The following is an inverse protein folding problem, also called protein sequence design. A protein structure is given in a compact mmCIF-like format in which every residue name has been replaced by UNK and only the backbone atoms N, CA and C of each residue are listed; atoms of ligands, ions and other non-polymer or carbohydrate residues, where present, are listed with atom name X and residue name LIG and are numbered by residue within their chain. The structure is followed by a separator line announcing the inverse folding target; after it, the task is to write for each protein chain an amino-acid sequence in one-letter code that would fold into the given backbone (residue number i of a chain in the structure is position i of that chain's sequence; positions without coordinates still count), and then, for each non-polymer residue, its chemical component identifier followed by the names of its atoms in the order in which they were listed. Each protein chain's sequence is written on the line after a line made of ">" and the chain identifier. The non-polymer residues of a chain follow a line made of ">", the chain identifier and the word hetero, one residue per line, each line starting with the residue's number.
data_IF_526036114894
#
_entry.id   IF_526036114894
#
_cell.length_a   1.000
_cell.length_b   1.000
_cell.length_c   1.000
_cell.angle_alpha   90.00
_cell.angle_beta   90.00
_cell.angle_gamma   90.00
#
_symmetry.space_group_name_H-M   'P 1'
#
loop_
_entity.id
_entity.type
_entity.pdbx_description
1 polymer ?
#
# COMPACT_ATOMS: atom_id res chain seq x y z
N UNK A 1 -3.64 2.57 24.50
CA UNK A 1 -4.27 1.43 25.59
C UNK A 1 -3.78 0.30 24.46
N UNK A 2 -4.61 -0.50 23.97
CA UNK A 2 -4.82 -1.63 23.46
C UNK A 2 -3.76 -3.19 23.86
N UNK A 3 -2.06 -2.60 23.71
CA UNK A 3 -1.30 -3.43 23.75
C UNK A 3 -1.24 -3.26 25.37
N UNK A 4 -1.67 -2.60 26.36
CA UNK A 4 -1.64 -3.01 27.70
C UNK A 4 -2.90 -3.52 28.08
N UNK A 5 -3.85 -3.67 27.59
CA UNK A 5 -5.01 -4.24 27.89
C UNK A 5 -4.84 -5.72 27.15
N UNK A 6 -4.03 -6.31 26.03
CA UNK A 6 -3.72 -7.45 25.85
C UNK A 6 -2.21 -8.01 26.55
N UNK A 7 -1.83 -7.08 27.23
CA UNK A 7 -0.97 -7.72 27.93
C UNK A 7 -0.44 -7.11 29.47
N UNK A 8 -1.79 -7.14 30.02
CA UNK A 8 -1.61 -6.61 31.32
C UNK A 8 -0.71 -6.58 31.97
N UNK A 9 -0.12 -7.54 32.20
CA UNK A 9 0.59 -8.19 33.53
C UNK A 9 2.00 -7.79 32.86
N UNK A 10 2.58 -7.99 31.57
CA UNK A 10 3.80 -7.74 30.92
C UNK A 10 4.42 -9.29 30.32
N UNK A 11 3.80 -10.15 30.99
CA UNK A 11 4.06 -11.50 30.65
C UNK A 11 4.64 -12.21 29.26
N UNK A 12 3.73 -11.71 28.11
CA UNK A 12 3.69 -11.45 27.00
C UNK A 12 4.99 -10.79 26.19
N UNK A 13 5.48 -9.88 26.99
CA UNK A 13 6.78 -8.66 26.48
C UNK A 13 6.04 -7.79 25.73
N UNK A 14 4.78 -8.02 25.27
CA UNK A 14 4.47 -6.71 24.37
C UNK A 14 4.35 -5.12 24.91
N UNK A 15 3.96 -5.14 26.46
CA UNK A 15 4.01 -4.01 27.35
C UNK A 15 5.37 -3.17 27.48
N UNK A 16 6.12 -4.03 27.09
CA UNK A 16 7.30 -2.91 27.55
C UNK A 16 8.08 -2.27 26.35
N UNK A 17 7.60 -2.70 25.66
CA UNK A 17 7.32 -1.99 23.87
C UNK A 17 6.65 -0.76 23.77
N UNK A 18 5.89 -0.89 24.98
CA UNK A 18 4.63 0.79 24.50
C UNK A 18 4.79 1.50 26.03
N UNK A 19 5.92 1.01 26.77
CA UNK A 19 6.28 1.46 27.90
C UNK A 19 7.18 3.02 27.64
N UNK A 20 6.83 4.35 28.66
CA UNK A 20 7.40 5.75 28.68
C UNK A 20 8.86 5.11 28.68
N UNK A 21 9.93 5.78 27.99
CA UNK A 21 11.08 5.90 28.21
C UNK A 21 11.66 6.90 29.41
N UNK A 22 10.43 7.50 29.47
CA UNK A 22 11.01 9.01 30.49
C UNK A 22 10.43 8.50 31.76
N UNK A 23 9.18 8.08 31.65
CA UNK A 23 8.59 7.29 32.83
C UNK A 23 8.25 6.05 33.52
N UNK A 24 8.99 5.13 33.64
CA UNK A 24 9.13 4.15 33.89
C UNK A 24 7.73 3.17 34.40
N UNK A 25 7.26 2.17 34.45
CA UNK A 25 6.20 1.60 34.33
C UNK A 25 4.77 2.22 34.08
N UNK A 26 4.83 3.29 33.33
CA UNK A 26 3.55 3.92 32.95
C UNK A 26 3.72 3.85 31.18
N UNK A 27 3.10 4.18 30.81
CA UNK A 27 2.39 3.58 29.01
C UNK A 27 2.93 5.39 28.81
N UNK A 28 3.64 4.90 27.40
CA UNK A 28 3.96 6.19 26.74
C UNK A 28 2.98 7.05 26.56
N UNK A 29 3.09 8.02 26.06
CA UNK A 29 2.26 9.29 25.40
C UNK A 29 2.83 9.41 23.77
N UNK A 30 2.19 10.20 23.31
CA UNK A 30 2.19 10.48 21.59
C UNK A 30 3.10 11.32 21.86
N UNK A 31 3.46 12.35 22.84
CA UNK A 31 4.42 13.14 22.84
C UNK A 31 6.01 12.58 23.13
N UNK A 32 6.13 11.64 24.02
CA UNK A 32 7.00 11.02 24.66
C UNK A 32 7.48 10.13 23.61
N UNK A 33 6.36 9.74 22.44
CA UNK A 33 6.97 8.93 21.66
C UNK A 33 7.43 9.39 20.36
N UNK A 34 7.23 10.72 20.33
CA UNK A 34 7.94 11.86 19.47
C UNK A 34 8.87 12.43 19.56
N UNK A 35 8.83 12.80 21.11
CA UNK A 35 10.36 13.22 21.51
C UNK A 35 11.01 12.23 21.66
N UNK A 36 11.20 11.09 21.97
CA UNK A 36 11.85 10.32 21.74
C UNK A 36 12.90 10.01 20.61
N UNK A 37 12.00 10.14 19.63
CA UNK A 37 12.56 9.80 18.06
C UNK A 37 13.05 11.14 17.92
N UNK A 38 12.86 12.03 18.07
CA UNK A 38 13.39 13.47 17.42
C UNK A 38 14.38 13.85 18.40
N UNK A 39 15.04 13.46 19.94
CA UNK A 39 16.08 13.52 20.50
C UNK A 39 16.63 12.51 20.09
N UNK A 40 16.80 11.83 19.03
CA UNK A 40 17.74 10.68 18.69
C UNK A 40 18.09 11.14 16.74
N UNK A 41 17.31 12.44 16.56
CA UNK A 41 17.19 12.51 14.87
C UNK A 41 18.92 12.99 14.43
N UNK A 42 20.28 13.02 13.88
CA UNK A 42 21.29 13.58 14.11
C UNK A 42 21.22 15.22 13.42
N UNK A 43 21.89 15.75 14.29
CA UNK A 43 21.42 17.18 13.99
C UNK A 43 20.59 18.02 14.34
N UNK A 44 19.42 17.02 14.64
CA UNK A 44 18.34 17.96 15.40
C UNK A 44 18.33 18.59 16.67
N UNK A 45 18.28 17.99 17.89
CA UNK A 45 19.11 18.74 19.06
C UNK A 45 19.96 19.68 19.14
N UNK A 46 21.09 19.79 18.08
CA UNK A 46 21.54 20.96 18.04
C UNK A 46 20.77 22.06 17.94
N UNK A 47 19.92 21.45 16.46
CA UNK A 47 19.30 22.98 15.73
C UNK A 47 18.43 23.38 16.31
N UNK A 48 17.72 22.77 17.04
CA UNK A 48 16.56 23.02 18.39
C UNK A 48 16.83 23.87 19.37
N UNK A 49 18.47 23.85 19.99
CA UNK A 49 19.00 24.03 20.94
C UNK A 49 19.37 25.59 20.61
N UNK A 50 20.06 25.88 19.22
CA UNK A 50 20.74 27.12 18.96
C UNK A 50 18.98 28.11 18.65
N UNK A 51 17.85 27.45 18.93
CA UNK A 51 16.93 28.01 18.57
C UNK A 51 16.21 28.52 20.07
N UNK A 52 16.96 28.04 20.98
CA UNK A 52 15.84 28.00 22.43
C UNK A 52 14.88 26.80 22.53
N UNK A 53 14.68 25.61 21.69
CA UNK A 53 13.93 25.00 21.76
C UNK A 53 14.19 23.64 21.79
N UNK A 54 13.62 22.84 22.28
CA UNK A 54 13.48 21.56 22.79
C UNK A 54 13.48 20.81 21.32
N UNK A 55 14.22 19.25 20.73
CA UNK A 55 13.71 18.79 19.39
C UNK A 55 12.12 18.74 18.86
N UNK A 56 11.18 18.43 20.35
CA UNK A 56 9.59 18.24 19.74
C UNK A 56 9.17 19.79 19.63
N UNK A 57 9.32 20.61 20.33
CA UNK A 57 9.43 22.13 20.31
C UNK A 57 9.59 22.52 18.76
N UNK A 58 10.97 22.05 17.79
CA UNK A 58 11.41 22.48 16.83
C UNK A 58 10.12 21.88 16.30
N UNK A 59 10.17 20.58 16.01
CA UNK A 59 9.53 19.76 15.14
C UNK A 59 7.77 20.58 15.06
N UNK A 60 7.14 20.64 16.31
CA UNK A 60 6.22 21.25 16.54
C UNK A 60 5.92 22.45 15.77
N UNK A 61 7.07 23.61 15.81
CA UNK A 61 7.38 24.96 15.33
C UNK A 61 7.17 24.45 13.35
N UNK A 62 8.22 23.87 13.10
CA UNK A 62 8.66 23.75 11.45
C UNK A 62 8.06 22.84 10.73
N UNK A 63 7.95 22.18 11.69
CA UNK A 63 7.29 20.20 10.87
C UNK A 63 8.39 20.04 9.80
N UNK A 64 9.08 20.01 9.75
CA UNK A 64 10.45 19.19 9.41
C UNK A 64 11.41 19.97 9.34
N UNK A 65 12.58 18.45 9.16
CA UNK A 65 14.31 19.01 9.55
C UNK A 65 14.86 18.21 8.44
N UNK A 66 15.50 18.75 7.90
CA UNK A 66 16.60 18.39 7.10
C UNK A 66 17.89 17.65 7.69
N UNK A 67 17.94 16.17 7.57
CA UNK A 67 19.40 15.86 8.48
C UNK A 67 20.60 15.73 7.50
N UNK A 68 20.38 15.42 6.15
CA UNK A 68 21.67 15.42 5.29
C UNK A 68 21.35 16.50 4.01
N UNK A 69 22.00 17.73 3.22
CA UNK A 69 22.10 18.45 2.50
C UNK A 69 22.59 17.98 0.85
N UNK A 70 21.89 18.33 -0.25
CA UNK A 70 22.15 17.43 -1.27
C UNK A 70 22.45 16.58 -1.61
N UNK A 71 22.20 15.25 -1.09
CA UNK A 71 22.70 13.90 -1.93
C UNK A 71 22.29 13.72 -2.64
N UNK A 72 23.29 13.83 -3.61
CA UNK A 72 23.26 13.12 -5.09
C UNK A 72 24.25 12.28 -5.39
N UNK A 73 24.23 11.93 -6.46
CA UNK A 73 25.24 10.53 -6.93
C UNK A 73 26.50 9.78 -6.27
N UNK A 74 25.70 9.39 -4.88
CA UNK A 74 25.98 8.55 -3.89
C UNK A 74 26.75 7.17 -4.27
N UNK A 75 26.15 6.51 -5.99
CA UNK A 75 27.21 5.70 -6.71
C UNK A 75 28.56 6.08 -6.96
N UNK A 76 28.85 7.39 -7.22
CA UNK A 76 30.19 7.53 -7.62
C UNK A 76 30.79 8.17 -6.10
N UNK A 77 30.51 7.85 -5.23
CA UNK A 77 31.58 7.82 -3.95
C UNK A 77 32.48 7.18 -4.02
N UNK A 78 33.78 7.90 -3.62
CA UNK A 78 35.21 6.62 -3.62
C UNK A 78 35.07 6.00 -2.64
N UNK A 79 35.68 4.55 -2.72
CA UNK A 79 35.47 3.60 -1.64
C UNK A 79 37.05 4.13 -1.04
N UNK A 80 36.95 3.94 0.29
CA UNK A 80 37.78 4.21 1.32
C UNK A 80 39.28 3.09 1.30
N UNK A 81 40.03 3.12 1.59
CA UNK A 81 41.10 2.06 1.68
C UNK A 81 40.68 1.14 2.47
N UNK A 82 40.28 1.08 3.69
CA UNK A 82 39.48 0.07 4.09
C UNK A 82 38.06 -1.06 3.63
N UNK A 83 37.14 0.23 2.67
CA UNK A 83 36.79 -0.79 2.25
C UNK A 83 36.82 -1.67 0.98
N UNK A 84 37.91 -1.22 0.39
CA UNK A 84 38.63 -1.76 -0.73
C UNK A 84 39.46 -3.34 -0.13
N UNK A 85 40.14 -3.20 1.23
CA UNK A 85 41.17 -4.02 1.42
C UNK A 85 40.46 -5.72 1.14
N UNK A 86 41.08 -6.24 0.96
CA UNK A 86 40.60 -7.91 0.24
C UNK A 86 39.61 -8.03 -0.46
N UNK A 87 39.36 -7.06 -1.37
CA UNK A 87 38.64 -6.55 -2.10
C UNK A 87 39.22 -7.49 -3.72
N UNK A 88 39.10 -8.05 -4.77
CA UNK A 88 39.35 -8.28 -5.92
C UNK A 88 38.60 -8.14 -6.89
N UNK A 89 39.24 -7.44 -7.80
CA UNK A 89 38.39 -6.87 -8.93
C UNK A 89 38.31 -7.76 -10.10
N UNK A 90 36.80 -8.05 -10.44
CA UNK A 90 36.28 -9.05 -11.76
C UNK A 90 37.28 -8.10 -12.79
N UNK A 91 37.59 -9.32 -13.65
CA UNK A 91 38.95 -8.70 -14.74
C UNK A 91 37.77 -7.98 -16.06
N UNK A 92 36.36 -8.51 -16.09
CA UNK A 92 35.44 -7.89 -16.95
C UNK A 92 34.48 -7.17 -16.43
N UNK A 93 33.60 -7.41 -15.34
CA UNK A 93 32.78 -6.68 -14.77
C UNK A 93 33.19 -5.65 -14.26
N UNK A 94 34.05 -5.39 -13.83
CA UNK A 94 35.11 -4.37 -12.98
C UNK A 94 34.44 -4.29 -11.33
N UNK A 95 33.96 -5.28 -11.14
CA UNK A 95 32.93 -5.01 -10.06
C UNK A 95 33.99 -5.63 -8.89
N UNK A 96 33.93 -4.84 -7.93
CA UNK A 96 35.09 -5.13 -6.29
C UNK A 96 33.79 -6.47 -5.80
N UNK A 97 34.62 -7.22 -5.44
CA UNK A 97 34.37 -8.81 -4.33
C UNK A 97 34.82 -8.75 -3.35
N UNK A 98 34.18 -8.50 -2.07
CA UNK A 98 34.79 -9.07 -1.13
C UNK A 98 34.02 -9.92 -0.17
N UNK A 99 34.59 -10.85 0.38
CA UNK A 99 34.24 -11.70 1.29
C UNK A 99 32.39 -12.81 0.58
N UNK A 100 33.17 -12.89 -1.34
CA UNK A 100 31.84 -13.47 -2.30
C UNK A 100 30.68 -12.21 -1.97
N UNK A 101 30.90 -10.79 -1.82
CA UNK A 101 29.75 -9.85 -2.24
C UNK A 101 30.47 -8.76 -2.64
N UNK A 102 29.74 -8.36 -3.34
CA UNK A 102 30.12 -6.57 -4.14
C UNK A 102 30.23 -5.84 -3.50
N UNK A 103 31.23 -5.17 -3.50
CA UNK A 103 31.29 -3.77 -2.08
C UNK A 103 31.30 -2.36 -3.09
N UNK A 104 31.92 -2.51 -4.48
CA UNK A 104 31.85 -1.92 -5.06
C UNK A 104 32.44 -2.12 -7.04
N UNK A 105 32.53 -0.97 -7.66
CA UNK A 105 33.06 -1.10 -8.99
C UNK A 105 33.98 0.17 -8.95
N UNK A 106 34.63 -0.41 -10.33
CA UNK A 106 35.55 0.27 -10.87
C UNK A 106 35.64 0.44 -12.17
N UNK A 107 35.06 2.31 -12.38
CA UNK A 107 35.04 2.98 -13.12
C UNK A 107 36.43 3.95 -13.75
N UNK A 108 36.55 3.59 -14.86
CA UNK A 108 38.22 5.18 -15.15
C UNK A 108 39.16 4.42 -14.28
N UNK A 109 39.82 3.28 -13.89
CA UNK A 109 40.45 2.84 -12.77
C UNK A 109 40.18 4.07 -11.22
N UNK A 110 38.92 4.13 -10.98
CA UNK A 110 38.41 4.25 -9.69
C UNK A 110 37.17 3.47 -9.50
N UNK A 111 37.76 3.17 -7.79
CA UNK A 111 37.09 2.39 -6.87
C UNK A 111 35.71 3.16 -6.17
N UNK A 112 34.64 2.98 -7.15
CA UNK A 112 33.38 3.58 -6.39
C UNK A 112 32.46 2.45 -5.95
N UNK A 113 31.66 3.18 -5.21
CA UNK A 113 30.24 2.55 -4.40
C UNK A 113 29.51 1.45 -5.37
N UNK A 114 29.08 2.53 -6.23
CA UNK A 114 28.53 1.86 -7.32
C UNK A 114 26.21 2.04 -7.10
N UNK A 115 25.62 1.63 -7.89
CA UNK A 115 24.17 1.62 -7.49
C UNK A 115 24.28 -0.17 -6.63
N UNK A 116 23.03 0.20 -5.86
CA UNK A 116 23.01 -0.96 -4.85
C UNK A 116 22.47 -2.34 -5.62
N UNK A 117 22.87 -2.34 -6.81
CA UNK A 117 22.41 -3.98 -7.23
C UNK A 117 23.81 -4.80 -7.65
N UNK A 118 23.50 -5.91 -7.69
CA UNK A 118 24.63 -7.40 -7.92
C UNK A 118 25.74 -6.72 -9.03
N UNK A 119 25.78 -5.89 -9.57
CA UNK A 119 26.44 -5.42 -10.82
C UNK A 119 26.87 -4.15 -10.50
N UNK A 120 26.57 -3.66 -9.58
CA UNK A 120 26.81 -2.15 -8.87
C UNK A 120 26.74 -1.07 -10.25
N UNK A 121 26.00 -1.68 -11.25
CA UNK A 121 25.50 -0.74 -12.03
C UNK A 121 23.89 -0.61 -12.40
N UNK A 122 23.55 0.22 -13.00
CA UNK A 122 22.35 0.54 -13.64
C UNK A 122 21.82 -0.39 -14.44
N UNK A 123 21.13 -1.91 -14.02
CA UNK A 123 20.88 -3.02 -14.75
C UNK A 123 20.22 -2.97 -15.95
N UNK A 124 20.07 -2.28 -17.02
CA UNK A 124 19.06 -2.79 -18.26
C UNK A 124 18.42 -4.10 -18.39
N UNK A 125 20.02 -5.28 -18.13
CA UNK A 125 19.34 -6.72 -18.36
C UNK A 125 19.66 -7.25 -16.81
N UNK A 126 18.82 -7.80 -16.34
CA UNK A 126 18.46 -8.38 -15.02
C UNK A 126 18.78 -9.51 -14.91
N UNK A 127 19.89 -10.15 -15.02
CA UNK A 127 20.47 -11.90 -14.02
C UNK A 127 19.33 -12.01 -13.32
N UNK A 128 19.20 -11.07 -12.26
CA UNK A 128 17.77 -11.61 -11.33
C UNK A 128 17.06 -12.40 -11.58
N UNK A 129 16.17 -12.06 -12.60
CA UNK A 129 14.90 -12.15 -13.19
C UNK A 129 15.05 -13.47 -14.28
N UNK A 130 16.56 -13.59 -15.42
CA UNK A 130 16.60 -15.15 -14.96
C UNK A 130 17.26 -16.19 -14.65
N UNK A 131 18.19 -15.95 -13.16
CA UNK A 131 18.16 -16.82 -12.63
C UNK A 131 16.64 -17.29 -11.67
N UNK A 132 16.01 -16.34 -11.70
CA UNK A 132 14.24 -16.31 -11.10
C UNK A 132 13.15 -17.17 -11.50
N UNK A 133 13.80 -17.23 -13.21
CA UNK A 133 12.90 -18.12 -14.22
C UNK A 133 12.04 -17.37 -15.24
N UNK A 134 12.45 -15.81 -15.28
CA UNK A 134 11.63 -15.15 -15.77
C UNK A 134 12.62 -14.38 -17.39
N UNK A 135 13.37 -14.92 -18.00
CA UNK A 135 14.06 -14.73 -19.04
C UNK A 135 13.56 -13.66 -19.66
N UNK A 136 12.40 -13.30 -20.19
CA UNK A 136 11.28 -12.62 -21.55
C UNK A 136 11.50 -11.05 -20.41
N UNK A 137 11.51 -11.30 -19.33
CA UNK A 137 11.27 -9.76 -18.39
C UNK A 137 12.73 -9.48 -18.17
N UNK A 138 13.90 -9.79 -18.67
CA UNK A 138 14.77 -9.46 -18.55
C UNK A 138 15.48 -8.15 -18.72
N UNK A 139 14.57 -7.68 -19.68
CA UNK A 139 14.68 -6.21 -20.55
C UNK A 139 13.29 -5.80 -19.87
N UNK A 140 13.22 -4.63 -20.00
CA UNK A 140 11.98 -3.66 -20.04
C UNK A 140 11.62 -3.40 -21.27
N UNK A 141 10.08 -4.04 -21.24
CA UNK A 141 9.77 -4.42 -22.41
C UNK A 141 8.35 -4.07 -21.96
N UNK A 142 6.86 -4.07 -22.95
CA UNK A 142 5.46 -3.98 -23.05
C UNK A 142 5.00 -5.60 -22.31
N UNK A 143 4.12 -5.66 -21.61
CA UNK A 143 3.35 -6.67 -20.64
C UNK A 143 2.02 -6.83 -20.87
N UNK A 144 1.39 -7.24 -21.45
CA UNK A 144 -0.54 -7.03 -21.76
C UNK A 144 -1.11 -7.25 -20.29
N UNK A 145 -1.54 -5.92 -19.34
CA UNK A 145 -2.50 -6.22 -18.29
C UNK A 145 -3.35 -7.20 -18.46
N UNK A 146 -3.91 -7.81 -17.01
CA UNK A 146 -4.76 -8.53 -17.04
C UNK A 146 -6.45 -7.73 -17.35
N UNK A 147 -6.27 -6.45 -17.45
CA UNK A 147 -7.34 -5.63 -17.94
C UNK A 147 -7.09 -4.75 -18.85
N UNK A 148 -6.25 -5.38 -19.93
CA UNK A 148 -5.79 -4.77 -21.38
C UNK A 148 -7.15 -4.25 -22.15
N UNK A 149 -7.07 -3.14 -22.31
CA UNK A 149 -8.52 -2.64 -23.67
C UNK A 149 -8.59 -3.35 -24.83
N UNK A 150 -7.70 -4.22 -24.90
CA UNK A 150 -8.36 -5.12 -26.63
C UNK A 150 -8.52 -6.26 -26.23
N UNK A 151 -8.72 -6.77 -24.72
CA UNK A 151 -9.30 -8.18 -24.44
C UNK A 151 -11.03 -7.48 -24.11
N UNK A 152 -11.33 -6.26 -23.24
CA UNK A 152 -12.57 -5.67 -23.16
C UNK A 152 -13.68 -5.69 -24.33
N UNK A 153 -15.25 -5.95 -23.82
CA UNK A 153 -15.99 -5.51 -25.41
C UNK A 153 -16.49 -4.80 -24.17
N UNK A 154 -16.66 -3.33 -25.02
CA UNK A 154 -17.72 -2.19 -24.48
C UNK A 154 -18.73 -2.30 -24.63
N UNK A 155 -19.24 -2.79 -25.98
CA UNK A 155 -20.51 -3.42 -26.51
C UNK A 155 -21.42 -4.17 -25.00
N UNK A 156 -20.71 -4.91 -24.09
CA UNK A 156 -21.21 -5.84 -23.36
C UNK A 156 -21.25 -5.06 -21.84
N UNK A 157 -20.36 -3.72 -22.01
CA UNK A 157 -20.29 -3.16 -20.83
C UNK A 157 -19.46 -3.43 -20.21
N UNK A 158 -18.38 -4.23 -20.86
CA UNK A 158 -16.87 -3.94 -19.88
C UNK A 158 -16.15 -2.92 -20.02
N UNK A 159 -15.61 -2.34 -18.59
CA UNK A 159 -14.62 -1.74 -18.70
C UNK A 159 -13.89 -2.04 -17.39
N UNK A 160 -12.06 -1.05 -17.76
CA UNK A 160 -11.00 -1.47 -16.83
C UNK A 160 -11.73 -0.40 -15.27
N UNK A 161 -12.07 -0.58 -14.28
CA UNK A 161 -12.41 0.15 -13.05
C UNK A 161 -10.42 0.50 -12.21
N UNK A 162 -10.28 1.88 -12.38
CA UNK A 162 -9.57 2.42 -11.41
C UNK A 162 -9.62 2.54 -10.03
N UNK A 163 -9.61 1.75 -9.03
CA UNK A 163 -9.88 2.01 -7.66
C UNK A 163 -9.22 2.77 -6.90
N UNK A 164 -7.36 2.74 -7.75
CA UNK A 164 -6.34 3.27 -7.02
C UNK A 164 -6.02 5.07 -7.20
N UNK A 165 -6.80 5.61 -7.65
CA UNK A 165 -6.54 6.77 -7.42
C UNK A 165 -7.16 7.69 -6.40
N UNK A 166 -6.11 8.75 -5.70
CA UNK A 166 -6.38 9.58 -4.57
C UNK A 166 -7.27 10.38 -5.05
N UNK A 167 -8.10 10.30 -3.50
CA UNK A 167 -8.60 11.78 -3.46
C UNK A 167 -7.50 12.61 -2.41
N UNK A 168 -7.94 14.54 -2.82
CA UNK A 168 -6.44 14.83 -2.42
C UNK A 168 -6.47 15.46 -0.74
N UNK A 169 -7.92 15.03 -0.26
CA UNK A 169 -8.82 15.22 0.92
C UNK A 169 -8.67 14.01 1.72
N UNK A 170 -8.35 13.26 1.58
CA UNK A 170 -8.55 11.65 2.03
C UNK A 170 -7.46 10.74 1.86
N UNK A 171 -6.68 10.10 3.14
CA UNK A 171 -5.27 9.42 3.22
C UNK A 171 -6.32 8.34 3.39
N UNK A 172 -6.73 7.58 2.41
CA UNK A 172 -6.90 5.67 2.24
C UNK A 172 -8.16 5.64 3.27
N UNK A 173 -8.48 4.58 3.87
CA UNK A 173 -9.50 4.77 4.92
C UNK A 173 -9.52 5.32 6.43
N UNK A 174 -8.05 5.97 6.53
CA UNK A 174 -7.53 6.77 7.89
C UNK A 174 -8.51 8.07 8.08
N UNK A 175 -8.94 8.80 7.16
CA UNK A 175 -9.18 10.32 7.31
C UNK A 175 -10.84 10.02 7.49
N UNK A 176 -11.28 8.93 7.61
CA UNK A 176 -13.07 9.23 8.02
C UNK A 176 -13.44 9.77 9.17
N UNK A 177 -12.42 9.74 10.13
CA UNK A 177 -12.37 10.38 11.44
C UNK A 177 -12.61 12.26 11.10
N UNK A 178 -11.81 12.82 10.45
CA UNK A 178 -11.87 13.97 10.17
C UNK A 178 -12.88 14.79 9.61
N UNK A 179 -13.74 15.27 10.28
CA UNK A 179 -15.30 15.84 10.29
C UNK A 179 -15.09 16.58 8.80
N UNK A 180 -14.35 17.63 8.94
CA UNK A 180 -13.96 18.66 7.44
C UNK A 180 -13.74 17.91 5.87
N UNK A 181 -12.78 16.98 6.36
CA UNK A 181 -12.22 16.26 5.21
C UNK A 181 -13.63 15.29 5.10
N UNK A 182 -14.35 14.73 5.79
CA UNK A 182 -15.65 14.30 5.07
C UNK A 182 -16.54 15.73 4.60
N UNK A 183 -17.08 16.13 4.81
CA UNK A 183 -17.83 17.15 4.45
C UNK A 183 -16.99 18.34 3.34
N UNK A 184 -16.31 17.86 2.79
CA UNK A 184 -15.75 17.67 1.19
C UNK A 184 -16.02 16.91 0.50
N UNK A 185 -15.66 15.30 1.19
CA UNK A 185 -15.18 14.36 0.38
C UNK A 185 -16.28 12.82 1.22
N UNK A 186 -17.42 12.91 1.31
CA UNK A 186 -18.45 11.85 1.81
C UNK A 186 -18.79 10.62 0.83
N UNK A 187 -18.72 10.72 -0.20
CA UNK A 187 -19.60 9.71 -1.06
C UNK A 187 -18.38 9.39 -2.51
N UNK A 188 -18.10 8.05 -3.12
CA UNK A 188 -17.02 7.81 -4.00
C UNK A 188 -17.63 7.35 -5.03
N UNK A 189 -18.61 8.06 -5.62
CA UNK A 189 -19.58 7.78 -6.77
C UNK A 189 -18.45 6.83 -7.97
N UNK A 190 -19.26 6.03 -9.14
CA UNK A 190 -18.67 5.68 -10.36
C UNK A 190 -18.57 6.66 -10.95
N UNK A 191 -17.41 6.97 -11.55
CA UNK A 191 -16.95 7.72 -12.44
C UNK A 191 -17.14 7.82 -13.45
N UNK A 192 -18.00 7.52 -14.68
CA UNK A 192 -18.14 7.69 -16.17
C UNK A 192 -17.88 9.03 -17.20
N UNK A 193 -17.31 8.01 -18.41
CA UNK A 193 -17.37 9.48 -19.38
C UNK A 193 -18.87 9.52 -19.84
N UNK A 194 -19.29 10.90 -20.07
CA UNK A 194 -20.76 11.05 -20.22
C UNK A 194 -20.82 10.19 -22.04
N UNK A 195 -20.14 10.14 -23.36
CA UNK A 195 -20.38 9.23 -23.77
C UNK A 195 -20.98 7.59 -23.27
N UNK A 196 -20.19 7.05 -22.42
CA UNK A 196 -20.27 5.64 -21.88
C UNK A 196 -21.57 5.81 -21.44
N UNK A 197 -21.65 6.56 -20.33
CA UNK A 197 -23.28 6.99 -19.81
C UNK A 197 -24.21 6.85 -21.11
N UNK A 198 -24.42 7.49 -21.51
CA UNK A 198 -24.99 7.82 -22.82
C UNK A 198 -25.21 6.18 -23.83
N UNK A 199 -24.37 5.49 -23.98
CA UNK A 199 -24.35 4.29 -24.69
C UNK A 199 -24.50 3.00 -23.81
N UNK A 200 -24.31 3.17 -22.44
CA UNK A 200 -25.12 2.49 -21.15
C UNK A 200 -26.80 2.93 -20.92
N UNK A 201 -27.11 4.14 -21.63
CA UNK A 201 -28.49 4.78 -21.56
C UNK A 201 -28.48 5.18 -20.09
N UNK A 202 -27.60 5.70 -18.96
CA UNK A 202 -27.29 5.92 -18.36
C UNK A 202 -27.03 7.82 -17.75
N UNK A 203 -27.97 8.39 -17.00
CA UNK A 203 -27.82 9.91 -16.67
C UNK A 203 -27.18 9.71 -15.11
N UNK A 204 -26.86 11.02 -15.01
CA UNK A 204 -25.92 11.61 -13.71
C UNK A 204 -26.82 10.97 -12.30
N UNK A 205 -26.11 10.13 -11.41
CA UNK A 205 -26.93 9.76 -10.00
C UNK A 205 -27.62 8.79 -10.23
N UNK A 206 -27.77 7.54 -11.30
CA UNK A 206 -28.40 6.46 -11.28
C UNK A 206 -28.05 5.33 -10.73
N UNK A 207 -28.33 4.34 -10.19
CA UNK A 207 -27.96 3.46 -9.64
C UNK A 207 -27.22 2.23 -10.85
N UNK A 208 -26.23 1.74 -10.70
CA UNK A 208 -25.36 0.80 -11.31
C UNK A 208 -25.00 -0.57 -10.13
N UNK A 209 -24.84 -1.50 -11.08
CA UNK A 209 -24.14 -2.66 -10.41
C UNK A 209 -23.14 -2.68 -11.61
N UNK A 210 -21.83 -2.66 -10.72
CA UNK A 210 -20.45 -3.12 -11.12
C UNK A 210 -20.29 -4.43 -10.59
N UNK A 211 -20.57 -5.11 -11.89
CA UNK A 211 -20.05 -6.49 -11.39
C UNK A 211 -18.29 -6.98 -11.75
N UNK A 212 -18.19 -7.50 -10.57
CA UNK A 212 -16.40 -8.07 -10.65
C UNK A 212 -16.64 -9.32 -11.02
N UNK A 213 -15.27 -10.29 -10.66
CA UNK A 213 -15.11 -11.21 -11.21
C UNK A 213 -15.91 -12.85 -10.19
N UNK A 214 -15.96 -12.09 -9.08
CA UNK A 214 -16.29 -12.28 -7.73
C UNK A 214 -17.78 -12.14 -7.22
N UNK A 215 -18.37 -11.15 -7.55
CA UNK A 215 -19.38 -10.52 -6.88
C UNK A 215 -19.61 -8.65 -7.77
N UNK A 216 -20.44 -8.45 -6.62
CA UNK A 216 -20.66 -6.95 -7.49
C UNK A 216 -20.91 -6.10 -6.46
N UNK A 217 -20.67 -4.49 -6.44
CA UNK A 217 -21.35 -3.41 -5.81
C UNK A 217 -22.21 -2.55 -6.23
N UNK A 218 -23.06 -1.81 -5.86
CA UNK A 218 -24.15 -0.69 -6.22
C UNK A 218 -24.23 0.35 -5.68
N UNK A 219 -23.58 1.41 -6.91
CA UNK A 219 -23.21 2.98 -6.38
C UNK A 219 -23.81 3.74 -7.62
N UNK A 220 -23.61 4.82 -7.24
CA UNK A 220 -24.01 5.90 -8.39
C UNK A 220 -23.21 6.12 -9.37
N UNK A 221 -23.92 6.72 -10.43
CA UNK A 221 -22.76 7.08 -11.68
C UNK A 221 -22.48 8.91 -11.40
N UNK A 222 -21.40 9.12 -11.54
CA UNK A 222 -21.03 10.39 -11.73
C UNK A 222 -20.42 10.93 -12.73
N UNK A 223 -21.23 11.37 -14.11
CA UNK A 223 -20.61 11.52 -15.37
C UNK A 223 -19.74 12.94 -15.59
N UNK A 224 -18.51 12.60 -16.04
CA UNK A 224 -17.42 13.69 -16.53
C UNK A 224 -16.43 13.64 -17.16
N UNK A 225 -16.27 14.29 -17.93
CA UNK A 225 -15.71 14.61 -19.19
C UNK A 225 -14.18 14.40 -18.55
N UNK A 226 -13.73 14.44 -17.00
CA UNK A 226 -12.41 13.82 -17.04
C UNK A 226 -11.80 12.53 -16.87
N UNK A 227 -12.67 11.50 -17.34
CA UNK A 227 -12.03 10.46 -17.53
C UNK A 227 -12.46 10.07 -18.71
N UNK A 228 -11.29 9.06 -19.43
CA UNK A 228 -10.91 8.64 -20.68
C UNK A 228 -12.36 8.01 -21.06
N UNK A 229 -13.00 7.98 -22.41
CA UNK A 229 -13.73 6.73 -22.48
C UNK A 229 -13.74 5.46 -22.52
N UNK A 230 -14.44 4.68 -22.05
CA UNK A 230 -13.78 2.57 -21.79
C UNK A 230 -13.26 2.82 -20.47
N UNK A 231 -13.12 3.54 -19.37
CA UNK A 231 -12.61 3.53 -18.35
C UNK A 231 -13.61 3.97 -16.85
N UNK A 232 -13.47 3.15 -16.45
CA UNK A 232 -14.36 3.93 -14.70
C UNK A 232 -13.54 3.67 -14.04
N UNK A 233 -13.65 4.89 -12.69
CA UNK A 233 -13.29 4.97 -11.55
C UNK A 233 -13.99 5.00 -10.67
N UNK A 234 -13.85 4.25 -9.49
CA UNK A 234 -14.74 4.56 -8.04
C UNK A 234 -13.36 4.62 -6.76
N UNK A 235 -13.99 5.39 -6.04
CA UNK A 235 -11.99 5.79 -4.96
C UNK A 235 -12.60 5.05 -3.64
N UNK A 236 -11.26 3.99 -3.44
CA UNK A 236 -11.59 3.10 -2.40
C UNK A 236 -11.13 3.78 -1.09
N UNK A 237 -11.31 4.85 -1.08
CA UNK A 237 -11.23 5.62 0.41
C UNK A 237 -12.45 5.71 1.27
N UNK A 238 -13.42 5.26 1.01
CA UNK A 238 -15.22 5.42 1.37
C UNK A 238 -15.30 4.08 1.79
N UNK A 239 -16.42 4.00 2.12
CA UNK A 239 -17.29 2.50 2.40
C UNK A 239 -17.04 2.04 3.84
N UNK A 240 -16.71 2.46 4.60
CA UNK A 240 -16.56 2.16 6.15
C UNK A 240 -17.87 1.86 6.85
N UNK A 241 -18.35 0.58 7.00
CA UNK A 241 -19.12 0.59 7.86
C UNK A 241 -18.80 -0.46 9.33
N UNK A 242 -20.14 -0.73 9.64
CA UNK A 242 -20.24 -1.23 10.99
C UNK A 242 -21.94 -2.11 11.01
N UNK A 243 -21.77 -2.91 11.70
CA UNK A 243 -23.18 -3.76 12.20
C UNK A 243 -23.99 -2.66 13.32
N UNK A 244 -24.68 -3.21 13.52
CA UNK A 244 -26.13 -2.47 14.52
C UNK A 244 -25.47 -2.92 16.13
N UNK A 245 -24.75 -4.46 16.27
CA UNK A 245 -24.31 -4.60 17.09
C UNK A 245 -23.15 -4.06 17.89
N UNK A 246 -22.57 -3.35 16.71
CA UNK A 246 -20.89 -2.95 16.88
C UNK A 246 -20.99 -1.49 17.84
N UNK A 247 -19.80 -1.29 18.79
CA UNK A 247 -19.95 -0.17 19.53
C UNK A 247 -19.71 0.89 18.52
N UNK A 248 -20.42 2.06 18.86
CA UNK A 248 -20.63 3.67 17.99
C UNK A 248 -19.40 3.68 17.95
N UNK A 249 -18.74 3.72 16.76
CA UNK A 249 -17.42 4.41 16.29
C UNK A 249 -17.14 5.90 15.97
N UNK A 250 -16.75 5.85 14.46
CA UNK A 250 -16.98 7.57 13.52
C UNK A 250 -18.06 7.19 12.95
N UNK A 251 -18.49 8.23 13.43
CA UNK A 251 -20.17 8.33 13.00
C UNK A 251 -20.12 9.42 11.70
N UNK A 252 -19.03 9.56 11.22
CA UNK A 252 -18.58 10.63 10.46
C UNK A 252 -19.03 10.32 8.91
N UNK A 253 -18.34 9.10 8.97
CA UNK A 253 -18.09 8.45 7.58
C UNK A 253 -18.81 7.24 7.30
N UNK A 254 -18.79 6.61 8.78
CA UNK A 254 -19.30 5.14 8.42
C UNK A 254 -20.92 4.57 8.69
N UNK A 255 -21.12 3.42 7.64
CA UNK A 255 -22.29 3.08 7.31
C UNK A 255 -23.05 2.01 8.19
N UNK A 256 -24.29 1.99 8.55
CA UNK A 256 -24.50 0.94 8.83
C UNK A 256 -24.82 -0.13 8.29
N UNK A 257 -24.53 -1.77 8.43
CA UNK A 257 -24.87 -2.47 7.32
C UNK A 257 -25.20 -3.73 7.78
N UNK A 258 -26.34 -4.28 7.33
CA UNK A 258 -26.15 -6.17 7.63
C UNK A 258 -25.61 -6.92 6.71
N UNK A 259 -25.23 -7.72 7.15
CA UNK A 259 -24.63 -8.77 6.79
C UNK A 259 -25.57 -10.06 6.98
N UNK A 260 -25.62 -10.31 5.61
CA UNK A 260 -26.14 -11.72 5.73
C UNK A 260 -25.47 -13.13 4.87
N UNK A 261 -25.94 -14.12 4.60
CA UNK A 261 -25.05 -15.65 3.90
C UNK A 261 -26.34 -16.23 3.57
N UNK A 262 -26.78 -15.71 1.98
CA UNK A 262 -28.00 -16.36 1.09
C UNK A 262 -27.67 -18.05 0.93
N UNK A 263 -26.09 -17.95 0.87
CA UNK A 263 -25.85 -19.37 0.31
C UNK A 263 -24.51 -19.50 1.15
N UNK A 264 -24.15 -21.26 1.33
CA UNK A 264 -22.63 -20.83 1.87
C UNK A 264 -21.75 -20.34 0.97
N UNK A 265 -20.85 -19.22 1.34
CA UNK A 265 -19.56 -19.05 0.79
C UNK A 265 -20.27 -17.63 0.10
N UNK A 266 -21.49 -17.28 0.11
CA UNK A 266 -22.11 -16.37 -0.88
C UNK A 266 -22.21 -15.18 0.11
N UNK A 267 -22.01 -14.02 0.67
CA UNK A 267 -22.51 -13.08 1.46
C UNK A 267 -22.64 -11.93 0.79
N UNK A 268 -23.97 -11.11 1.60
CA UNK A 268 -24.40 -10.02 1.07
C UNK A 268 -24.21 -8.81 2.58
N UNK A 269 -23.75 -8.05 2.11
CA UNK A 269 -24.05 -6.82 2.71
C UNK A 269 -25.06 -5.64 2.39
N UNK A 270 -26.22 -5.11 2.80
CA UNK A 270 -26.89 -4.20 2.36
C UNK A 270 -26.94 -3.23 3.33
N UNK A 271 -26.61 -1.67 2.78
CA UNK A 271 -26.83 -0.78 3.94
C UNK A 271 -28.13 -0.21 4.38
N UNK A 272 -28.26 -0.40 5.50
CA UNK A 272 -29.26 -0.24 6.77
C UNK A 272 -29.36 1.50 6.34
N UNK A 273 -28.49 2.28 7.06
CA UNK A 273 -28.25 3.54 7.05
C UNK A 273 -26.93 4.27 6.36
N UNK A 274 -26.71 5.34 6.28
CA UNK A 274 -25.79 6.04 6.24
C UNK A 274 -25.31 6.98 7.10
N UNK A 275 -24.19 7.74 7.16
CA UNK A 275 -24.02 9.29 8.11
C UNK A 275 -25.35 9.77 8.09
N UNK A 276 -25.60 10.37 9.63
CA UNK A 276 -26.96 11.36 9.78
C UNK A 276 -26.47 12.47 11.05
N UNK A 277 -26.88 13.25 11.20
CA UNK A 277 -26.56 13.66 12.36
C UNK A 277 -26.95 13.23 13.71
N UNK A 278 -25.67 13.75 14.59
CA UNK A 278 -25.79 13.01 15.98
C UNK A 278 -26.15 13.75 16.88
N UNK A 279 -26.03 13.97 18.47
CA UNK A 279 -25.81 14.52 19.68
C UNK A 279 -24.25 14.05 19.96
N UNK A 280 -23.20 15.24 20.32
CA UNK A 280 -21.85 14.93 21.06
C UNK A 280 -21.53 16.15 21.67
N UNK A 281 -20.46 16.16 22.34
CA UNK A 281 -20.22 17.34 22.56
C UNK A 281 -19.42 17.98 21.91
N UNK A 282 -19.44 17.70 20.63
CA UNK A 282 -18.92 18.54 19.42
C UNK A 282 -20.32 19.24 18.63
N UNK A 283 -20.50 20.33 18.37
CA UNK A 283 -21.86 21.00 17.93
C UNK A 283 -21.74 20.44 16.57
N UNK A 284 -20.81 20.50 15.85
CA UNK A 284 -20.81 20.24 14.26
C UNK A 284 -21.61 18.73 14.09
N UNK A 285 -21.41 17.98 14.98
CA UNK A 285 -21.75 16.15 14.88
C UNK A 285 -23.31 16.57 14.68
N UNK A 286 -24.04 17.83 14.61
CA UNK A 286 -25.87 17.60 14.21
C UNK A 286 -26.05 18.54 13.12
N UNK A 287 -24.84 18.62 12.64
CA UNK A 287 -25.05 19.67 11.39
C UNK A 287 -24.98 18.95 9.82
N UNK A 288 -24.59 17.45 10.25
CA UNK A 288 -24.06 16.67 8.93
C UNK A 288 -25.29 16.22 7.75
N UNK A 289 -25.06 17.17 6.67
CA UNK A 289 -25.70 17.18 5.66
C UNK A 289 -25.92 15.95 4.69
N UNK A 290 -24.57 15.40 4.34
CA UNK A 290 -24.26 14.28 3.69
C UNK A 290 -25.39 12.87 4.40
N UNK A 291 -25.94 12.09 3.25
CA UNK A 291 -26.57 10.38 4.07
C UNK A 291 -25.82 9.38 3.45
N UNK A 292 -24.36 9.77 2.71
CA UNK A 292 -23.77 8.60 1.98
C UNK A 292 -22.39 8.72 2.76
N UNK A 293 -22.07 7.20 3.07
CA UNK A 293 -20.17 7.66 3.60
C UNK A 293 -19.26 6.52 2.44
N UNK A 294 -20.38 6.39 1.01
CA UNK A 294 -19.55 5.65 -0.10
C UNK A 294 -19.78 4.20 0.31
N UNK A 295 -19.13 3.16 -0.85
CA UNK A 295 -19.21 1.66 -0.85
C UNK A 295 -18.41 1.13 -0.81
N UNK A 296 -18.17 -0.14 -0.08
CA UNK A 296 -16.77 -1.07 0.23
C UNK A 296 -16.44 -1.49 -1.18
N UNK A 297 -16.24 -1.09 -2.38
CA UNK A 297 -16.15 -1.46 -3.45
C UNK A 297 -14.88 -3.30 -3.81
N UNK A 298 -14.00 -2.62 -2.87
CA UNK A 298 -12.31 -3.54 -2.77
C UNK A 298 -12.69 -4.98 -2.07
N UNK A 299 -14.31 -5.30 -1.52
CA UNK A 299 -14.27 -6.33 -0.73
C UNK A 299 -14.96 -7.27 -2.23
N UNK A 300 -15.33 -6.62 -3.29
CA UNK A 300 -15.65 -7.57 -4.38
C UNK A 300 -14.15 -7.70 -5.02
N UNK A 301 -13.38 -7.67 -4.72
CA UNK A 301 -12.10 -7.84 -5.70
C UNK A 301 -11.37 -8.92 -5.47
N UNK A 302 -11.12 -9.77 -6.58
CA UNK A 302 -10.62 -11.19 -6.58
C UNK A 302 -8.92 -11.04 -6.21
N UNK A 303 -8.41 -12.10 -5.45
CA UNK A 303 -7.31 -12.04 -5.27
C UNK A 303 -6.03 -12.04 -6.39
N UNK A 304 -5.53 -11.12 -6.80
CA UNK A 304 -4.98 -11.22 -8.33
C UNK A 304 -3.34 -10.83 -7.73
N UNK A 305 -2.41 -11.55 -7.42
CA UNK A 305 -1.19 -11.35 -7.13
C UNK A 305 -0.68 -11.21 -8.36
N UNK A 306 0.11 -10.23 -8.78
CA UNK A 306 1.39 -10.63 -9.58
C UNK A 306 2.31 -11.60 -9.80
N UNK A 307 2.55 -12.87 -10.79
CA UNK A 307 3.06 -14.11 -10.72
C UNK A 307 4.81 -14.03 -10.17
N UNK A 308 5.02 -12.44 -10.38
CA UNK A 308 6.86 -12.04 -10.28
C UNK A 308 6.96 -11.61 -8.97
N UNK A 309 6.08 -10.74 -8.10
CA UNK A 309 6.66 -9.46 -7.20
C UNK A 309 5.58 -10.27 -6.18
N UNK A 310 4.39 -10.97 -6.67
CA UNK A 310 3.54 -11.22 -5.10
C UNK A 310 2.72 -9.59 -5.20
N UNK A 311 2.23 -8.95 -5.63
CA UNK A 311 1.84 -7.61 -5.54
C UNK A 311 0.71 -8.17 -6.21
N UNK A 312 -0.73 -6.88 -5.04
CA UNK A 312 -2.01 -7.80 -5.61
C UNK A 312 -1.71 -6.22 -6.45
N UNK A 313 -2.53 -6.76 -8.09
CA UNK A 313 -3.06 -6.42 -9.32
C UNK A 313 -4.25 -5.62 -9.12
N UNK A 314 -4.66 -3.79 -8.52
CA UNK A 314 -5.49 -3.69 -8.15
C UNK A 314 -6.84 -3.26 -9.39
N UNK A 315 -6.32 -2.89 -10.72
CA UNK A 315 -6.95 -2.97 -11.43
C UNK A 315 -7.79 -3.68 -11.80
N UNK A 316 -9.56 -3.39 -12.04
CA UNK A 316 -10.38 -4.94 -12.09
C UNK A 316 -11.10 -4.67 -13.59
N UNK A 317 -11.16 -5.89 -14.01
CA UNK A 317 -11.69 -5.79 -15.11
C UNK A 317 -13.56 -5.91 -14.76
N UNK A 318 -14.49 -4.93 -14.93
CA UNK A 318 -15.97 -5.17 -14.68
C UNK A 318 -17.28 -5.46 -15.21
N UNK A 319 -17.77 -5.57 -15.20
CA UNK A 319 -19.27 -5.46 -16.20
C UNK A 319 -20.12 -4.40 -15.65
N UNK A 320 -20.63 -3.26 -16.19
CA UNK A 320 -21.30 -2.08 -15.47
C UNK A 320 -22.37 -2.30 -16.26
N UNK A 321 -23.54 -2.28 -15.49
CA UNK A 321 -25.17 -1.96 -15.90
C UNK A 321 -26.51 -1.45 -15.05
N UNK A 322 -27.18 -0.79 -15.65
CA UNK A 322 -28.20 -0.65 -14.62
C UNK A 322 -28.73 -1.72 -13.51
N UNK A 323 -28.51 -0.67 -12.14
CA UNK A 323 -28.72 -1.79 -10.79
C UNK A 323 -30.30 -2.25 -11.08
N UNK A 324 -30.62 -3.64 -10.82
CA UNK A 324 -31.92 -3.79 -10.77
C UNK A 324 -32.94 -3.39 -9.45
N UNK A 325 -34.48 -3.39 -9.78
CA UNK A 325 -34.99 -2.83 -8.90
C UNK A 325 -34.99 -3.61 -7.55
N UNK A 326 -34.37 -4.50 -7.38
CA UNK A 326 -34.21 -5.20 -6.00
C UNK A 326 -32.99 -4.18 -5.02
N UNK A 327 -32.00 -3.84 -6.05
CA UNK A 327 -30.70 -3.00 -6.21
C UNK A 327 -30.97 -1.97 -4.69
N UNK A 328 -30.11 -1.28 -4.14
CA UNK A 328 -29.92 -0.61 -3.36
C UNK A 328 -28.71 0.37 -3.24
N UNK A 329 -28.78 0.92 -3.48
CA UNK A 329 -26.99 2.09 -2.97
C UNK A 329 -26.64 1.11 -1.67
N UNK A 330 -25.31 1.12 -1.70
CA UNK A 330 -24.25 0.38 -1.10
C UNK A 330 -24.44 -0.92 -1.22
N UNK A 331 -25.03 -1.83 -1.63
CA UNK A 331 -25.36 -3.43 -1.78
C UNK A 331 -23.63 -3.95 -1.87
N UNK A 332 -23.45 -4.82 -1.32
CA UNK A 332 -22.39 -5.29 -1.44
C UNK A 332 -22.38 -7.24 -1.89
N UNK A 333 -22.26 -7.60 -2.59
CA UNK A 333 -22.13 -9.12 -2.96
C UNK A 333 -20.74 -9.70 -3.62
N UNK A 334 -20.44 -10.61 -2.42
CA UNK A 334 -18.96 -11.46 -2.97
C UNK A 334 -19.26 -12.90 -2.62
N UNK A 335 -18.32 -13.68 -3.66
CA UNK A 335 -18.47 -15.45 -3.80
C UNK A 335 -17.21 -15.90 -3.47
N UNK A 336 -16.92 -16.11 -1.84
CA UNK A 336 -15.77 -16.49 -1.77
C UNK A 336 -15.41 -17.62 -2.53
N UNK A 337 -15.72 -18.75 -2.85
CA UNK A 337 -15.29 -19.90 -3.72
C UNK A 337 -14.68 -19.82 -5.44
N UNK A 338 -15.43 -18.45 -5.49
CA UNK A 338 -14.83 -17.90 -7.09
C UNK A 338 -13.66 -16.78 -6.29
N UNK A 339 -13.68 -16.45 -5.39
CA UNK A 339 -12.35 -16.00 -4.91
C UNK A 339 -11.13 -16.46 -4.77
N UNK A 340 -11.41 -17.80 -4.60
CA UNK A 340 -10.19 -18.34 -3.88
C UNK A 340 -9.96 -19.47 -5.14
N UNK A 341 -11.23 -19.39 -6.51
CA UNK A 341 -10.91 -20.07 -7.42
C UNK A 341 -9.56 -19.01 -8.38
N UNK A 342 -10.60 -17.67 -8.29
CA UNK A 342 -9.41 -16.87 -8.93
C UNK A 342 -7.79 -16.92 -8.54
N UNK A 343 -7.84 -17.17 -7.10
CA UNK A 343 -6.72 -17.15 -6.20
C UNK A 343 -5.47 -18.14 -6.94
N UNK A 344 -6.41 -19.01 -6.94
CA UNK A 344 -5.79 -20.56 -7.90
C UNK A 344 -5.32 -20.25 -9.18
N UNK A 345 -6.10 -19.87 -9.85
CA UNK A 345 -5.61 -19.81 -11.46
C UNK A 345 -4.15 -19.12 -11.42
N UNK A 346 -4.34 -17.98 -10.58
CA UNK A 346 -3.20 -16.81 -10.38
C UNK A 346 -1.69 -16.94 -9.88
N UNK A 347 -2.55 -18.16 -8.81
CA UNK A 347 -0.74 -18.96 -8.16
C UNK A 347 -0.49 -19.88 -9.16
N UNK A 348 -1.32 -20.42 -9.86
CA UNK A 348 -0.53 -21.53 -11.29
C UNK A 348 0.63 -20.77 -12.07
N UNK A 349 0.05 -19.53 -11.96
CA UNK A 349 0.89 -18.46 -13.05
C UNK A 349 2.65 -18.39 -12.35
N UNK A 350 2.75 -18.15 -10.92
CA UNK A 350 3.92 -18.58 -10.10
C UNK A 350 4.96 -19.58 -10.84
N UNK A 351 5.98 -19.27 -11.58
CA UNK A 351 7.32 -19.90 -11.32
C UNK A 351 8.27 -19.98 -10.26
N UNK A 352 8.39 -21.49 -9.84
CA UNK A 352 9.38 -21.79 -8.62
C UNK A 352 10.62 -21.98 -8.80
N UNK A 353 11.37 -20.57 -9.27
CA UNK A 353 12.75 -20.80 -9.15
C UNK A 353 12.91 -19.81 -8.29
N UNK A 354 14.00 -20.90 -7.38
CA UNK A 354 14.24 -20.03 -5.86
C UNK A 354 15.95 -20.45 -5.88
N UNK A 355 16.65 -19.39 -6.48
CA UNK A 355 18.31 -19.91 -6.34
C UNK A 355 18.67 -19.72 -5.25
N UNK A 356 19.26 -20.38 -4.63
CA UNK A 356 20.23 -21.03 -3.50
C UNK A 356 19.33 -21.11 -2.17
N UNK A 357 17.94 -21.71 -3.01
CA UNK A 357 16.88 -21.96 -1.85
C UNK A 357 16.12 -20.86 -1.01
N UNK A 358 16.19 -19.68 -1.73
CA UNK A 358 15.68 -18.66 -1.32
C UNK A 358 14.02 -18.48 -1.96
N UNK A 359 13.49 -17.56 -0.84
CA UNK A 359 12.23 -17.19 -1.11
C UNK A 359 12.04 -15.70 -1.87
N UNK A 360 13.02 -14.92 -2.26
CA UNK A 360 13.38 -13.77 -2.28
C UNK A 360 14.71 -13.11 -2.71
N UNK A 361 15.23 -12.49 -3.65
CA UNK A 361 16.65 -12.01 -3.71
C UNK A 361 16.89 -11.55 -2.35
N UNK A 362 18.12 -11.72 -2.18
CA UNK A 362 18.50 -10.80 -0.88
C UNK A 362 19.13 -9.02 -0.92
N UNK A 363 19.21 -8.91 -2.02
CA UNK A 363 19.96 -7.58 -2.69
C UNK A 363 18.55 -6.28 -2.83
N UNK A 364 17.69 -7.13 -3.21
CA UNK A 364 16.22 -6.73 -2.92
C UNK A 364 15.49 -5.74 -2.12
N UNK A 365 15.45 -4.22 -1.49
CA UNK A 365 15.20 -4.03 -0.49
C UNK A 365 13.57 -4.17 -0.28
N UNK A 366 13.14 -4.46 1.43
CA UNK A 366 11.72 -4.40 2.00
C UNK A 366 11.84 -3.86 2.67
N UNK A 367 11.08 -2.95 3.09
CA UNK A 367 10.21 -2.42 4.46
C UNK A 367 9.74 -3.85 5.61
N UNK A 368 10.11 -3.40 6.30
CA UNK A 368 10.64 -4.05 7.97
C UNK A 368 11.07 -5.61 7.04
N UNK A 369 12.83 -5.89 6.74
CA UNK A 369 13.43 -6.56 6.14
C UNK A 369 13.39 -7.63 7.12
N UNK A 370 12.66 -8.79 6.85
CA UNK A 370 12.97 -10.13 8.19
C UNK A 370 14.30 -10.40 8.57
N UNK A 371 14.29 -11.11 9.68
CA UNK A 371 15.23 -12.01 9.57
C UNK A 371 15.39 -12.83 8.52
N UNK A 372 17.46 -12.86 8.22
CA UNK A 372 17.97 -13.60 7.12
C UNK A 372 17.56 -15.10 7.17
N UNK A 373 17.26 -15.67 8.38
CA UNK A 373 16.88 -17.12 7.74
C UNK A 373 14.70 -17.04 7.14
N UNK A 374 14.44 -16.11 7.10
CA UNK A 374 12.83 -16.22 7.11
C UNK A 374 13.11 -15.69 5.49
N UNK A 375 14.29 -15.78 4.98
CA UNK A 375 14.65 -15.94 3.04
C UNK A 375 14.98 -17.20 2.86
N UNK A 376 15.13 -18.24 3.68
CA UNK A 376 15.47 -19.63 3.12
C UNK A 376 14.44 -20.16 2.84
N UNK A 377 14.26 -21.58 1.86
CA UNK A 377 13.17 -22.30 2.30
C UNK A 377 13.42 -23.41 3.45
N UNK A 378 12.23 -24.29 3.98
CA UNK A 378 12.81 -24.82 5.20
C UNK A 378 13.52 -26.24 4.33
N UNK A 379 15.11 -26.54 5.52
CA UNK A 379 16.03 -27.23 5.08
C UNK A 379 17.26 -26.62 4.42
N UNK A 380 16.88 -25.03 3.55
CA UNK A 380 18.12 -24.51 2.93
C UNK A 380 19.08 -23.40 4.65
N UNK A 381 19.81 -23.84 4.57
CA UNK A 381 20.64 -22.55 5.32
C UNK A 381 21.16 -21.73 4.99
N UNK A 382 21.44 -20.64 5.16
CA UNK A 382 22.61 -19.31 4.66
C UNK A 382 24.01 -19.96 4.31
N UNK A 383 24.18 -20.41 3.15
CA UNK A 383 25.32 -20.34 3.08
C UNK A 383 26.28 -18.55 3.33
N UNK A 384 27.39 -18.99 3.68
CA UNK A 384 28.09 -17.47 4.48
C UNK A 384 27.89 -16.82 3.16
N UNK A 385 27.80 -15.86 3.39
CA UNK A 385 27.99 -14.45 2.77
C UNK A 385 27.67 -14.24 1.29
N UNK A 386 26.28 -14.59 0.90
CA UNK A 386 26.38 -14.13 -0.65
C UNK A 386 24.53 -12.80 -0.34
N UNK A 387 25.11 -11.73 -0.98
CA UNK A 387 23.76 -10.96 -1.13
C UNK A 387 23.15 -10.05 0.02
N UNK A 388 23.20 -9.74 1.53
CA UNK A 388 22.93 -8.57 2.23
C UNK A 388 23.35 -7.65 1.70
N UNK A 389 23.12 -6.77 1.18
CA UNK A 389 23.27 -5.22 1.05
C UNK A 389 23.16 -5.00 2.44
N UNK A 390 23.81 -4.17 3.48
CA UNK A 390 23.48 -3.14 4.59
C UNK A 390 22.05 -2.58 4.11
N UNK A 391 21.52 -2.39 5.30
CA UNK A 391 20.22 -1.24 5.31
C UNK A 391 20.59 -0.01 5.26
N UNK A 392 20.94 0.88 4.24
CA UNK A 392 20.57 2.03 4.22
C UNK A 392 20.01 2.90 5.02
N UNK A 393 19.72 2.74 6.36
CA UNK A 393 18.92 3.70 6.74
C UNK A 393 19.53 5.07 6.89
N UNK A 394 19.62 5.45 5.57
CA UNK A 394 20.03 7.28 5.86
C UNK A 394 18.02 8.20 5.65
N UNK A 395 17.65 8.70 6.62
CA UNK A 395 16.77 9.50 6.84
C UNK A 395 17.90 10.66 6.91
N UNK A 396 16.95 10.95 5.79
CA UNK A 396 17.24 12.29 4.56
C UNK A 396 16.45 13.43 5.30
N UNK A 397 15.00 13.61 5.40
CA UNK A 397 14.20 14.27 6.05
C UNK A 397 13.99 12.95 7.12
N UNK A 398 13.24 14.11 8.48
CA UNK A 398 12.43 13.87 9.54
C UNK A 398 10.80 15.09 9.07
N UNK A 399 9.99 14.42 9.01
CA UNK A 399 8.36 15.44 9.17
C UNK A 399 7.96 15.05 9.75
#
# INVERSE_FOLDING_TARGET
>A
ELSWQVDPTGELGIRRHFESPYRPGQKITIDEYYRYIFERVPGLPEAAKAKGLDPLEYMRRYGAFQVKKSIYRCHERALSPSERQGAEVGPVSKVLIKDGRAVGIEVDGTAVEGFPTPSRKQELFSQTLVDWGWPEYAIPGYIPSHVDWRTLNPEAGEFCLLPTFRLPTLIHTRSGAAKWLNEIAHCNPLWLHPSDGARLGLTEGDLVRVQTEIGYFVDRVWLTEAIRPGVAACSHHLGRWRRPQDLPGNRYSANVVAISQPEAGKWFVRQIAGPAPFASADPDSSRIWWREGGVPQNLTFPVQPDPISGMHCWHQKVTICKARPEDHYGDVFVDTEKAHQVYQRWLAKVRRANPGGLRRPLWMNRPLRPALEAFYLPGCAPTATRDAVPSAETWHYVI
#
